data_IF_558562401236
#
_entry.id   IF_558562401236
#
_cell.length_a   1.000
_cell.length_b   1.000
_cell.length_c   1.000
_cell.angle_alpha   90.00
_cell.angle_beta   90.00
_cell.angle_gamma   90.00
#
_symmetry.space_group_name_H-M   'P 1'
#
loop_
_entity.id
_entity.type
_entity.pdbx_description
1 polymer ?
#
# COMPACT_ATOMS: atom_id res chain seq x y z
N UNK A 1 29.25 -25.96 16.08
CA UNK A 1 29.60 -25.71 14.57
C UNK A 1 28.99 -26.49 13.71
N UNK A 2 27.56 -25.96 12.92
CA UNK A 2 27.39 -26.47 12.06
C UNK A 2 27.98 -27.09 10.77
N UNK A 3 28.03 -28.61 10.95
CA UNK A 3 28.43 -29.71 9.77
C UNK A 3 28.93 -29.10 8.49
N UNK A 4 27.72 -28.79 7.79
CA UNK A 4 28.13 -27.91 6.82
C UNK A 4 29.19 -26.84 6.60
N UNK A 5 28.98 -25.48 7.70
CA UNK A 5 30.09 -24.77 7.94
C UNK A 5 31.29 -25.09 7.92
N UNK A 6 31.82 -26.87 9.05
CA UNK A 6 32.86 -27.19 8.72
C UNK A 6 33.26 -27.49 7.46
N UNK A 7 32.59 -27.99 6.87
CA UNK A 7 33.06 -28.68 5.29
C UNK A 7 33.02 -27.75 4.21
N UNK A 8 32.41 -26.25 4.01
CA UNK A 8 32.69 -25.33 3.46
C UNK A 8 33.95 -24.26 3.88
N UNK A 9 33.83 -23.99 5.31
CA UNK A 9 35.09 -23.39 5.74
C UNK A 9 36.60 -24.19 5.95
N UNK A 10 36.67 -25.03 6.64
CA UNK A 10 37.69 -25.83 6.97
C UNK A 10 38.91 -26.52 5.24
N UNK A 11 40.09 -26.13 5.79
CA UNK A 11 41.21 -26.80 4.54
C UNK A 11 41.95 -28.14 4.63
N UNK A 12 41.41 -28.36 6.23
CA UNK A 12 41.48 -29.88 6.48
C UNK A 12 40.79 -31.72 5.63
N UNK A 13 41.30 -31.96 5.06
CA UNK A 13 40.82 -33.14 4.58
C UNK A 13 40.21 -33.87 5.24
N UNK A 14 40.92 -34.36 6.65
CA UNK A 14 40.36 -35.45 7.39
C UNK A 14 39.76 -34.74 8.33
N UNK A 15 39.61 -34.02 8.49
CA UNK A 15 38.16 -33.29 9.02
C UNK A 15 37.12 -33.30 8.30
N UNK A 16 36.94 -32.87 6.84
CA UNK A 16 36.14 -32.55 5.81
C UNK A 16 35.68 -34.02 6.13
N UNK A 17 36.48 -35.10 5.73
CA UNK A 17 36.25 -36.10 5.61
C UNK A 17 35.31 -36.98 6.61
N UNK A 18 35.49 -37.00 7.96
CA UNK A 18 35.00 -37.29 9.53
C UNK A 18 33.21 -36.63 9.16
N UNK A 19 33.22 -35.76 8.75
CA UNK A 19 32.00 -34.67 8.81
C UNK A 19 30.96 -35.95 7.70
N UNK A 20 31.72 -35.97 6.42
CA UNK A 20 31.41 -36.56 5.49
C UNK A 20 30.87 -37.80 5.73
N UNK A 21 31.66 -38.79 6.42
CA UNK A 21 31.00 -40.13 6.98
C UNK A 21 29.96 -40.10 8.25
N UNK A 22 30.12 -38.97 9.21
CA UNK A 22 28.88 -39.11 10.13
C UNK A 22 27.54 -38.59 9.19
N UNK A 23 27.23 -37.62 8.09
CA UNK A 23 26.44 -37.61 7.61
C UNK A 23 26.39 -38.15 6.00
N UNK A 24 26.55 -39.39 6.24
CA UNK A 24 26.28 -39.67 4.13
C UNK A 24 25.26 -39.55 3.38
N UNK A 25 24.28 -39.22 4.22
CA UNK A 25 22.49 -38.88 3.20
C UNK A 25 23.23 -37.63 2.46
N UNK A 26 23.78 -36.77 2.83
CA UNK A 26 24.35 -35.31 2.23
C UNK A 26 25.69 -35.66 1.46
N UNK A 27 26.68 -37.06 1.09
CA UNK A 27 27.27 -37.19 0.55
C UNK A 27 27.20 -36.31 -0.95
N UNK A 28 26.16 -36.58 -2.22
CA UNK A 28 26.28 -35.88 -2.92
C UNK A 28 26.48 -34.68 -3.13
N UNK A 29 25.66 -34.08 -2.24
CA UNK A 29 25.74 -32.55 -2.19
C UNK A 29 27.29 -32.17 -1.46
N UNK A 30 28.00 -32.68 -0.88
CA UNK A 30 29.06 -32.53 -0.65
C UNK A 30 30.37 -32.83 -1.76
N UNK A 31 30.10 -33.50 -2.40
CA UNK A 31 30.78 -33.84 -3.83
C UNK A 31 30.13 -32.69 -4.89
N UNK A 32 29.18 -32.36 -4.85
CA UNK A 32 29.36 -30.81 -5.61
C UNK A 32 29.71 -29.67 -5.08
N UNK A 33 29.66 -29.66 -3.67
CA UNK A 33 30.35 -28.15 -3.03
C UNK A 33 31.82 -28.24 -3.56
N UNK A 34 32.37 -29.11 -3.34
CA UNK A 34 33.61 -29.44 -3.69
C UNK A 34 34.21 -29.51 -5.02
N UNK A 35 33.28 -29.71 -6.07
CA UNK A 35 33.57 -28.89 -7.34
C UNK A 35 33.64 -28.06 -7.67
N UNK A 36 32.83 -27.26 -6.63
CA UNK A 36 32.34 -25.56 -6.49
C UNK A 36 33.56 -25.05 -6.15
N UNK A 37 34.91 -25.64 -5.44
CA UNK A 37 35.68 -25.53 -4.92
C UNK A 37 37.13 -25.18 -6.13
N UNK A 38 36.70 -25.60 -7.34
CA UNK A 38 37.83 -25.71 -8.46
C UNK A 38 37.35 -24.83 -9.19
N UNK A 39 36.23 -24.05 -9.31
CA UNK A 39 35.71 -23.21 -10.17
C UNK A 39 35.26 -22.50 -9.64
N UNK A 40 35.74 -21.39 -8.25
CA UNK A 40 35.31 -20.96 -7.52
C UNK A 40 34.81 -19.25 -8.15
N UNK A 41 34.98 -19.07 -9.34
CA UNK A 41 34.76 -17.87 -9.91
C UNK A 41 33.23 -18.23 -10.96
N UNK A 42 32.79 -19.27 -11.60
CA UNK A 42 31.79 -19.38 -12.18
C UNK A 42 30.90 -19.40 -10.56
N UNK A 43 31.25 -20.16 -9.55
CA UNK A 43 30.18 -20.09 -8.50
C UNK A 43 29.75 -18.74 -7.56
N UNK A 44 30.96 -17.78 -8.17
CA UNK A 44 30.83 -16.42 -7.26
C UNK A 44 29.83 -15.79 -8.74
N UNK A 45 30.16 -16.28 -9.84
CA UNK A 45 29.23 -15.69 -10.84
C UNK A 45 27.62 -15.83 -10.87
N UNK A 46 27.62 -17.34 -10.44
CA UNK A 46 26.16 -18.14 -10.13
C UNK A 46 25.63 -16.98 -8.89
N UNK A 47 26.04 -16.98 -8.16
CA UNK A 47 25.54 -15.93 -7.03
C UNK A 47 25.09 -14.92 -6.92
N UNK A 48 26.29 -14.44 -7.67
CA UNK A 48 26.04 -12.47 -8.10
C UNK A 48 24.81 -12.85 -9.32
N UNK A 49 24.34 -13.65 -9.97
CA UNK A 49 23.58 -13.67 -11.16
C UNK A 49 22.24 -13.85 -10.04
N UNK A 50 22.24 -14.65 -8.80
CA UNK A 50 21.09 -15.17 -8.14
C UNK A 50 20.93 -13.39 -7.61
N UNK A 51 21.90 -13.38 -7.00
CA UNK A 51 21.33 -11.91 -6.21
C UNK A 51 20.59 -10.51 -7.21
N UNK A 52 21.54 -10.55 -8.67
CA UNK A 52 20.92 -9.72 -9.38
C UNK A 52 19.40 -9.51 -9.50
N UNK A 53 19.04 -11.11 -9.97
CA UNK A 53 17.88 -11.23 -10.06
C UNK A 53 16.77 -11.06 -8.95
N UNK A 54 17.28 -11.44 -7.59
CA UNK A 54 16.65 -11.07 -6.88
C UNK A 54 16.67 -9.62 -6.26
N UNK A 55 17.44 -8.94 -6.43
CA UNK A 55 17.56 -7.56 -6.16
C UNK A 55 16.07 -6.69 -7.17
N UNK A 56 16.20 -7.62 -8.24
CA UNK A 56 15.81 -6.94 -9.64
C UNK A 56 14.01 -7.35 -9.10
N UNK A 57 14.14 -8.26 -8.90
CA UNK A 57 12.46 -8.92 -8.33
C UNK A 57 12.06 -8.27 -6.91
N UNK A 58 12.72 -7.84 -6.06
CA UNK A 58 12.50 -7.54 -5.03
C UNK A 58 11.93 -5.50 -5.65
N UNK A 59 12.54 -5.32 -5.99
CA UNK A 59 12.31 -3.86 -6.41
C UNK A 59 10.79 -4.06 -7.12
N UNK A 60 11.06 -5.16 -8.38
CA UNK A 60 9.79 -4.88 -9.32
C UNK A 60 8.05 -5.23 -8.11
N UNK A 61 8.35 -6.13 -7.44
CA UNK A 61 7.74 -6.06 -5.91
C UNK A 61 7.13 -5.04 -5.69
N UNK A 62 8.42 -4.08 -4.93
CA UNK A 62 8.22 -3.07 -4.05
C UNK A 62 7.24 -1.70 -5.04
N UNK A 63 8.14 -1.90 -6.43
CA UNK A 63 7.49 -1.07 -7.12
C UNK A 63 5.74 -1.24 -7.43
N UNK A 64 4.77 -2.47 -7.13
CA UNK A 64 3.57 -2.74 -7.39
C UNK A 64 3.05 -2.95 -6.45
N UNK A 65 3.55 -3.04 -5.11
CA UNK A 65 3.27 -2.60 -4.04
C UNK A 65 2.89 -1.12 -3.58
N UNK A 66 3.68 0.01 -3.94
CA UNK A 66 3.45 1.19 -3.94
C UNK A 66 2.51 1.77 -4.98
N UNK A 67 2.14 0.39 -6.32
CA UNK A 67 1.23 1.38 -7.40
C UNK A 67 0.00 0.96 -7.33
N UNK A 68 -0.22 -0.08 -6.26
CA UNK A 68 -1.55 -0.97 -6.06
C UNK A 68 -1.99 -0.15 -4.53
N UNK A 69 -0.89 0.94 -3.14
CA UNK A 69 -1.75 1.80 -2.62
C UNK A 69 -1.96 3.09 -3.24
N UNK A 70 -1.13 3.69 -4.02
CA UNK A 70 -1.31 4.49 -4.95
C UNK A 70 -3.01 4.94 -5.84
N UNK A 71 -3.32 3.07 -6.36
CA UNK A 71 -4.12 2.91 -6.59
C UNK A 71 -5.67 3.34 -6.28
N UNK A 72 -5.07 2.73 -4.82
CA UNK A 72 -6.22 2.87 -3.54
C UNK A 72 -6.53 4.08 -2.88
N UNK A 73 -5.45 4.77 -2.89
CA UNK A 73 -5.57 5.95 -2.40
C UNK A 73 -6.15 7.00 -3.62
N UNK A 74 -6.25 6.85 -4.78
CA UNK A 74 -6.42 7.42 -5.56
C UNK A 74 -8.30 7.15 -6.02
N UNK A 75 -8.76 5.48 -5.74
CA UNK A 75 -9.75 5.87 -5.46
C UNK A 75 -10.50 6.41 -4.31
N UNK A 76 -9.99 6.35 -3.11
CA UNK A 76 -10.16 7.18 -1.92
C UNK A 76 -10.76 8.47 -2.06
N UNK A 77 -9.53 9.07 -3.00
CA UNK A 77 -10.20 10.09 -3.13
C UNK A 77 -10.85 11.00 -4.15
N UNK A 78 -11.29 10.00 -4.89
CA UNK A 78 -12.03 10.24 -6.41
C UNK A 78 -13.55 10.08 -5.25
N UNK A 79 -13.90 9.35 -4.00
CA UNK A 79 -15.00 8.96 -3.62
C UNK A 79 -15.26 10.03 -2.50
N UNK A 80 -14.15 10.58 -1.89
CA UNK A 80 -14.44 12.04 -1.05
C UNK A 80 -14.58 13.31 -1.79
N UNK A 81 -13.90 12.97 -3.34
CA UNK A 81 -14.39 14.33 -3.51
C UNK A 81 -16.06 14.38 -4.70
N UNK A 82 -16.46 13.11 -4.76
CA UNK A 82 -17.55 13.03 -5.31
C UNK A 82 -19.20 12.91 -3.91
N UNK A 83 -18.59 12.58 -2.46
CA UNK A 83 -19.09 13.23 -1.43
C UNK A 83 -19.25 14.58 -0.97
N UNK A 84 -18.04 15.31 -1.24
CA UNK A 84 -18.08 16.66 -1.29
C UNK A 84 -19.06 17.38 -2.25
N UNK A 85 -18.90 16.92 -3.81
CA UNK A 85 -19.57 17.58 -4.74
C UNK A 85 -21.07 17.41 -4.20
N UNK A 86 -21.85 15.70 -3.90
CA UNK A 86 -23.06 15.75 -3.60
C UNK A 86 -23.71 17.11 -1.98
N UNK A 87 -22.59 16.98 -1.13
CA UNK A 87 -22.72 18.12 -0.09
C UNK A 87 -22.60 19.49 -0.49
N UNK A 88 -22.35 19.84 -1.29
CA UNK A 88 -22.25 21.54 -1.82
C UNK A 88 -23.64 21.29 -2.87
N UNK A 89 -23.90 20.27 -3.37
CA UNK A 89 -25.47 20.40 -4.20
C UNK A 89 -26.55 20.82 -3.13
N UNK A 90 -26.32 20.24 -1.88
CA UNK A 90 -27.05 19.47 -0.73
C UNK A 90 -27.02 20.98 -0.49
N UNK A 91 -26.41 21.44 0.17
CA UNK A 91 -26.06 22.86 0.50
C UNK A 91 -26.78 23.96 -0.20
N UNK A 92 -26.42 23.80 -1.62
CA UNK A 92 -26.38 25.15 -2.51
C UNK A 92 -28.48 24.93 -2.37
N UNK A 93 -29.00 23.58 -2.41
CA UNK A 93 -30.21 23.04 -2.94
C UNK A 93 -30.94 24.16 -1.26
N UNK A 94 -30.36 23.81 -0.30
CA UNK A 94 -30.92 24.22 0.86
C UNK A 94 -30.92 25.76 1.08
N UNK A 95 -30.24 25.77 0.25
CA UNK A 95 -29.69 27.96 0.65
C UNK A 95 -30.95 28.56 -0.72
N UNK A 96 -31.38 28.23 -1.40
CA UNK A 96 -32.30 28.20 -2.25
C UNK A 96 -33.77 28.33 -1.80
N UNK A 97 -33.70 26.86 -0.96
CA UNK A 97 -35.60 26.98 -0.42
C UNK A 97 -35.26 28.11 0.99
N UNK A 98 -34.17 28.09 1.69
CA UNK A 98 -33.85 29.25 2.90
C UNK A 98 -34.52 30.78 2.46
N UNK A 99 -33.80 31.19 0.88
CA UNK A 99 -34.39 32.50 0.09
C UNK A 99 -35.32 32.61 0.19
N UNK A 100 -36.43 31.55 -0.32
CA UNK A 100 -37.25 31.59 -0.78
C UNK A 100 -38.48 31.81 0.12
N UNK A 101 -38.47 31.03 1.54
CA UNK A 101 -38.75 31.01 2.34
C UNK A 101 -38.62 32.27 3.42
N UNK A 102 -37.78 32.94 3.40
CA UNK A 102 -37.47 33.99 3.65
C UNK A 102 -38.18 35.04 3.15
N UNK A 103 -38.28 35.26 2.10
CA UNK A 103 -38.89 36.07 1.10
C UNK A 103 -40.66 35.94 1.31
N UNK A 104 -40.78 34.22 1.25
CA UNK A 104 -42.42 34.51 1.45
C UNK A 104 -42.85 35.10 3.26
N UNK A 105 -41.83 34.34 4.18
CA UNK A 105 -42.45 35.38 5.34
C UNK A 105 -42.35 36.96 5.41
N UNK A 106 -40.86 37.21 4.76
CA UNK A 106 -41.24 39.20 4.50
C UNK A 106 -42.29 39.60 4.21
N UNK A 107 -43.23 38.80 3.33
CA UNK A 107 -44.44 38.90 2.74
C UNK A 107 -45.63 38.76 3.48
N UNK A 108 -45.71 38.16 4.07
CA UNK A 108 -46.37 37.55 5.18
C UNK A 108 -46.79 38.81 6.57
N UNK A 109 -45.55 39.17 6.82
CA UNK A 109 -44.84 40.18 7.78
C UNK A 109 -45.37 41.59 7.28
N UNK A 110 -45.47 42.23 6.22
CA UNK A 110 -46.25 43.12 5.42
C UNK A 110 -47.36 43.00 5.11
N UNK A 111 -47.98 42.15 5.08
CA UNK A 111 -49.68 41.79 5.25
C UNK A 111 -50.09 41.60 6.27
N UNK A 112 -49.32 41.02 6.91
CA UNK A 112 -49.86 41.20 8.36
C UNK A 112 -49.72 43.03 9.44
N UNK A 113 -48.80 43.58 9.31
CA UNK A 113 -48.19 44.83 9.36
C UNK A 113 -49.38 45.87 8.50
N UNK A 114 -50.27 45.40 7.02
CA UNK A 114 -51.04 46.50 7.21
C UNK A 114 -52.29 46.03 7.40
N UNK A 115 -52.48 44.34 7.82
CA UNK A 115 -54.09 44.06 8.43
C UNK A 115 -54.23 44.78 9.72
N UNK A 116 -53.08 44.85 10.80
CA UNK A 116 -52.92 45.51 12.03
C UNK A 116 -53.40 47.20 11.75
N UNK A 117 -52.77 47.61 11.01
CA UNK A 117 -53.00 49.30 10.75
C UNK A 117 -54.69 49.37 10.25
N UNK A 118 -55.20 48.63 9.21
CA UNK A 118 -56.31 48.82 9.02
C UNK A 118 -57.57 48.20 10.36
N UNK A 119 -57.19 47.17 10.99
CA UNK A 119 -57.97 47.36 12.18
C UNK A 119 -57.99 48.78 13.42
N UNK A 120 -56.55 48.86 13.50
CA UNK A 120 -56.56 50.22 14.15
C UNK A 120 -57.45 51.63 13.77
N UNK A 121 -57.35 51.78 12.17
CA UNK A 121 -58.18 52.44 12.13
C UNK A 121 -59.63 52.33 12.59
N UNK A 122 -60.54 50.90 12.26
CA UNK A 122 -61.31 50.93 12.85
C UNK A 122 -62.53 51.25 13.66
N UNK A 123 -61.31 51.34 14.99
CA UNK A 123 -61.42 51.44 16.27
C UNK A 123 -61.44 53.11 16.69
#
# INVERSE_FOLDING_TARGET
MDAWLTVIASSDPERILDVVRAYPEFGELYCQVFRFRDDIKELMNMFSEALKILDTNTTKYMIEEQKEKLRKQEEELRNREEEIRKQREEIESQREELLSAKAALAEKDSENQRLKALLKAKE
#
